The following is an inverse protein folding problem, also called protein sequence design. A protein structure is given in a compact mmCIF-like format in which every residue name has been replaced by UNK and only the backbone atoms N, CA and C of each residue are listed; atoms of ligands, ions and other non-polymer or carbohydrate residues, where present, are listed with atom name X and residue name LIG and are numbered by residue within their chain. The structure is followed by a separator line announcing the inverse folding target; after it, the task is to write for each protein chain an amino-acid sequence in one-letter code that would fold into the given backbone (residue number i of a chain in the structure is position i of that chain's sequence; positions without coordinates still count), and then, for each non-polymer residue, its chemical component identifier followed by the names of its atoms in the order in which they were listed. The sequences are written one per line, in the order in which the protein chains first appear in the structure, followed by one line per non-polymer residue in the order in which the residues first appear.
data_IF_052130749614
#
_entry.id   IF_052130749614
#
_cell.length_a   1.000
_cell.length_b   1.000
_cell.length_c   1.000
_cell.angle_alpha   90.00
_cell.angle_beta   90.00
_cell.angle_gamma   90.00
#
_symmetry.space_group_name_H-M   'P 1'
#
loop_
_entity.id
_entity.type
_entity.pdbx_description
1 polymer ?
#
# COMPACT_ATOMS: atom_id res chain seq x y z
N UNK A 1 12.56 2.98 23.07
CA UNK A 1 12.15 4.86 22.70
C UNK A 1 12.71 4.54 21.49
N UNK A 2 11.99 5.24 20.29
CA UNK A 2 12.84 5.73 19.31
C UNK A 2 12.78 4.77 17.84
N UNK A 3 11.88 3.68 18.15
CA UNK A 3 11.47 3.53 16.80
C UNK A 3 10.43 4.21 16.04
N UNK A 4 9.91 3.84 14.37
CA UNK A 4 9.33 4.33 13.97
C UNK A 4 7.42 3.77 14.30
N UNK A 5 7.90 3.35 15.04
CA UNK A 5 6.31 2.13 15.94
C UNK A 5 6.27 2.36 17.37
N UNK A 6 6.77 3.40 18.11
CA UNK A 6 6.74 3.72 19.47
C UNK A 6 4.98 4.60 19.45
N UNK A 7 4.61 3.61 20.76
CA UNK A 7 3.56 3.83 20.91
C UNK A 7 2.29 3.01 20.18
N UNK A 8 2.47 2.44 19.09
CA UNK A 8 1.31 1.38 18.37
C UNK A 8 1.39 0.15 19.19
N UNK A 9 -0.04 -0.16 19.09
CA UNK A 9 -0.79 -1.46 19.77
C UNK A 9 -0.60 -2.64 18.71
N UNK A 10 -0.98 -2.03 17.60
CA UNK A 10 -1.13 -3.11 16.30
C UNK A 10 0.18 -3.18 15.48
N UNK A 11 0.53 -3.64 14.83
CA UNK A 11 1.49 -3.95 12.78
C UNK A 11 0.61 -4.82 12.71
N UNK A 12 0.48 -4.58 10.79
CA UNK A 12 0.65 -5.52 9.92
C UNK A 12 1.74 -5.84 9.98
N UNK A 13 1.53 -7.32 9.37
CA UNK A 13 2.92 -8.47 9.03
C UNK A 13 2.29 -8.39 7.17
N UNK A 14 3.67 -7.58 5.98
CA UNK A 14 3.32 -8.18 4.79
C UNK A 14 4.42 -9.25 4.94
N UNK A 15 4.05 -10.43 3.95
CA UNK A 15 4.92 -11.18 3.59
C UNK A 15 5.02 -11.60 2.33
N UNK A 16 6.36 -12.43 1.79
CA UNK A 16 6.24 -12.44 0.31
C UNK A 16 5.54 -13.68 0.15
N UNK A 17 4.55 -13.63 -1.39
CA UNK A 17 4.05 -14.82 -1.26
C UNK A 17 4.26 -16.19 -1.63
N UNK A 18 5.77 -16.45 -1.70
CA UNK A 18 6.63 -17.88 -2.37
C UNK A 18 7.92 -17.82 -1.40
N UNK A 19 8.27 -19.18 -2.39
CA UNK A 19 9.46 -19.14 -1.37
C UNK A 19 10.99 -19.54 -2.35
N UNK A 20 10.49 -18.50 -3.17
CA UNK A 20 12.09 -18.55 -4.14
C UNK A 20 12.45 -16.99 -4.07
N UNK A 21 13.77 -16.93 -4.17
CA UNK A 21 14.61 -15.75 -3.95
C UNK A 21 14.43 -14.70 -4.49
N UNK A 22 13.14 -15.10 -5.86
CA UNK A 22 12.52 -13.81 -6.34
C UNK A 22 11.55 -13.10 -5.61
N UNK A 23 10.44 -13.76 -4.91
CA UNK A 23 10.17 -13.25 -4.03
C UNK A 23 10.29 -12.06 -2.59
N UNK A 24 11.40 -12.66 -2.31
CA UNK A 24 12.47 -12.24 -1.02
C UNK A 24 13.03 -10.73 -1.71
N UNK A 25 13.21 -10.52 -3.45
CA UNK A 25 13.63 -9.25 -4.04
C UNK A 25 12.35 -8.69 -3.86
N UNK A 26 10.66 -9.02 -4.18
CA UNK A 26 9.70 -8.53 -4.76
C UNK A 26 9.56 -7.40 -2.90
N UNK A 27 9.29 -8.18 -1.47
CA UNK A 27 9.24 -7.78 -0.73
C UNK A 27 10.18 -6.55 0.09
N UNK A 28 11.74 -6.97 -0.75
CA UNK A 28 12.52 -6.01 -0.78
C UNK A 28 11.99 -4.44 -1.36
N UNK A 29 11.54 -4.62 -2.80
CA UNK A 29 11.01 -3.51 -3.59
C UNK A 29 9.79 -2.76 -3.15
N UNK A 30 8.79 -3.92 -2.37
CA UNK A 30 7.69 -3.22 -1.89
C UNK A 30 8.13 -2.27 -0.87
N UNK A 31 8.88 -2.86 0.23
CA UNK A 31 9.63 -1.69 1.17
C UNK A 31 9.88 -0.96 0.67
N UNK A 32 10.45 -0.76 -0.18
CA UNK A 32 11.30 0.36 -0.68
C UNK A 32 10.36 1.56 -0.92
N UNK A 33 9.07 1.24 -1.51
CA UNK A 33 8.04 2.13 -2.16
C UNK A 33 7.81 2.96 -0.49
N UNK A 34 7.34 2.56 0.32
CA UNK A 34 7.30 3.27 1.88
C UNK A 34 8.14 3.86 2.61
N UNK A 35 9.72 4.10 2.52
CA UNK A 35 10.09 5.06 2.87
C UNK A 35 10.25 6.31 1.87
N UNK A 36 9.94 5.72 0.19
CA UNK A 36 10.23 6.68 -0.40
C UNK A 36 9.24 7.63 -0.94
N UNK A 37 7.94 7.03 -0.81
CA UNK A 37 6.88 8.13 0.03
C UNK A 37 6.20 8.73 1.00
N UNK A 38 7.40 8.14 2.76
CA UNK A 38 7.48 8.95 3.17
C UNK A 38 8.65 10.20 3.11
N UNK A 39 9.11 10.21 2.32
CA UNK A 39 10.36 11.44 1.91
C UNK A 39 9.16 12.43 1.11
N UNK A 40 8.37 11.84 0.34
CA UNK A 40 7.59 13.15 -0.43
C UNK A 40 6.65 13.30 0.42
N UNK A 41 5.89 12.38 1.22
CA UNK A 41 4.34 12.81 1.84
C UNK A 41 4.32 12.42 3.63
N UNK A 42 4.42 13.27 4.33
CA UNK A 42 3.98 12.74 6.04
C UNK A 42 2.82 12.20 5.97
N UNK A 43 1.70 11.89 5.30
CA UNK A 43 0.27 11.24 4.77
C UNK A 43 1.11 10.24 4.51
N UNK A 44 1.53 9.43 4.81
CA UNK A 44 1.97 7.67 4.35
C UNK A 44 2.38 7.07 5.46
N UNK A 45 1.74 5.33 5.21
CA UNK A 45 2.22 4.64 5.81
C UNK A 45 3.82 4.70 6.60
N UNK A 46 4.40 4.08 7.51
CA UNK A 46 5.53 3.75 8.15
C UNK A 46 6.12 2.25 8.03
N UNK A 47 6.81 2.26 7.68
CA UNK A 47 7.27 0.44 7.46
C UNK A 47 8.57 0.20 7.79
N UNK A 48 8.64 -1.23 8.34
CA UNK A 48 10.16 -1.38 8.65
C UNK A 48 10.24 -2.94 8.30
N UNK A 49 11.47 -3.06 7.51
CA UNK A 49 11.74 -4.49 7.38
C UNK A 49 12.43 -4.88 8.28
N UNK A 50 12.18 -6.70 7.95
CA UNK A 50 12.43 -7.32 8.97
C UNK A 50 12.96 -8.60 8.72
N UNK A 51 13.39 -9.69 9.49
CA UNK A 51 13.49 -11.29 8.86
C UNK A 51 12.57 -12.02 9.85
N UNK A 52 11.64 -12.95 9.08
CA UNK A 52 10.69 -13.39 10.17
C UNK A 52 11.10 -14.92 9.76
N UNK A 53 11.09 -15.43 11.39
CA UNK A 53 10.90 -17.30 10.91
C UNK A 53 9.72 -17.53 11.62
N UNK A 54 8.92 -18.35 10.67
CA UNK A 54 8.08 -18.96 10.96
C UNK A 54 8.23 -20.42 11.58
N UNK A 55 6.84 -20.83 12.41
CA UNK A 55 7.44 -22.06 13.21
C UNK A 55 6.01 -22.54 13.11
N UNK A 56 5.96 -23.16 12.93
CA UNK A 56 4.80 -24.69 12.60
C UNK A 56 4.40 -24.98 14.07
N UNK A 57 2.89 -25.02 14.83
CA UNK A 57 2.47 -24.79 15.90
C UNK A 57 2.92 -26.62 16.01
N UNK A 58 2.70 -27.34 15.65
CA UNK A 58 2.61 -28.84 15.89
C UNK A 58 3.79 -29.67 15.64
N UNK A 59 4.82 -29.31 14.24
CA UNK A 59 5.52 -29.78 14.36
C UNK A 59 6.98 -29.47 14.91
N UNK A 60 7.19 -27.45 15.43
CA UNK A 60 8.03 -26.81 16.16
C UNK A 60 8.85 -26.89 14.90
N UNK A 61 8.60 -27.00 13.45
CA UNK A 61 9.71 -27.21 12.44
C UNK A 61 9.64 -25.47 12.10
N UNK A 62 10.80 -24.80 11.91
CA UNK A 62 11.41 -23.47 11.74
C UNK A 62 11.38 -23.82 10.22
N UNK A 63 11.03 -23.04 9.22
CA UNK A 63 11.58 -22.35 8.11
C UNK A 63 13.10 -21.40 8.27
N UNK A 64 12.92 -20.98 7.24
CA UNK A 64 14.30 -20.43 6.82
C UNK A 64 13.59 -18.71 6.92
N UNK A 65 14.83 -18.22 7.84
CA UNK A 65 14.33 -16.99 7.75
C UNK A 65 14.52 -16.01 6.24
N UNK A 66 13.10 -15.19 6.14
CA UNK A 66 13.19 -14.24 5.19
C UNK A 66 12.24 -12.94 5.20
N UNK A 67 12.42 -12.13 4.23
CA UNK A 67 11.97 -10.98 4.42
C UNK A 67 10.61 -10.35 4.64
N UNK A 68 9.85 -9.64 5.43
CA UNK A 68 8.86 -9.46 5.94
C UNK A 68 8.69 -8.08 6.12
N UNK A 69 7.55 -7.21 6.21
CA UNK A 69 7.50 -5.87 6.34
C UNK A 69 6.69 -5.75 7.65
N UNK A 70 7.12 -5.04 8.54
CA UNK A 70 5.73 -3.93 9.80
C UNK A 70 5.71 -2.94 9.33
N UNK A 71 4.19 -2.63 9.30
CA UNK A 71 3.65 -1.78 8.54
C UNK A 71 2.78 -1.20 9.37
N UNK A 72 2.80 -0.11 9.88
CA UNK A 72 1.55 1.07 10.68
C UNK A 72 0.47 0.75 10.26
N UNK A 73 0.00 0.58 11.45
CA UNK A 73 -1.59 0.45 11.51
C UNK A 73 -2.63 1.74 10.84
N UNK A 74 -3.59 1.68 10.10
CA UNK A 74 -4.13 2.92 9.47
C UNK A 74 -4.51 3.61 10.57
N UNK A 75 -5.10 3.37 11.91
CA UNK A 75 -5.30 3.83 13.16
C UNK A 75 -4.18 4.97 13.31
N UNK A 76 -3.00 4.68 13.67
CA UNK A 76 -2.03 5.34 14.06
C UNK A 76 -1.11 6.52 12.51
N UNK A 77 -1.89 6.42 11.33
CA UNK A 77 -1.48 7.06 10.68
C UNK A 77 -2.73 7.95 10.60
N UNK A 78 -3.83 7.45 10.87
CA UNK A 78 -4.87 8.75 11.44
C UNK A 78 -4.73 9.54 12.06
N UNK A 79 -4.19 9.35 13.10
CA UNK A 79 -3.46 9.87 14.73
C UNK A 79 -2.81 11.00 14.29
N UNK A 80 -1.69 10.50 13.21
CA UNK A 80 -0.38 11.44 13.12
C UNK A 80 -0.95 12.37 12.01
N UNK A 81 -1.70 11.70 11.84
CA UNK A 81 -2.96 13.39 10.46
C UNK A 81 -3.51 13.62 11.43
N UNK A 82 -4.25 13.76 12.24
CA UNK A 82 -4.74 14.44 13.41
C UNK A 82 -6.67 14.47 12.93
N UNK A 83 -6.66 13.42 12.39
CA UNK A 83 -7.71 12.62 11.81
C UNK A 83 -7.91 10.79 12.58
N UNK A 84 -9.23 10.66 11.84
CA UNK A 84 -9.95 8.88 12.15
C UNK A 84 -9.97 8.40 10.46
N UNK A 85 -9.81 7.16 10.68
CA UNK A 85 -10.09 6.45 9.53
C UNK A 85 -11.61 6.50 9.14
N UNK A 86 -11.98 6.64 7.90
CA UNK A 86 -13.43 6.72 7.26
C UNK A 86 -13.66 5.38 6.41
N UNK A 87 -14.39 4.50 6.57
CA UNK A 87 -15.01 3.55 5.62
C UNK A 87 -16.08 4.79 4.52
N UNK A 88 -16.12 4.62 3.35
CA UNK A 88 -17.17 5.25 2.59
C UNK A 88 -17.14 4.00 1.31
N UNK A 89 -18.25 3.77 0.61
CA UNK A 89 -18.74 3.11 -0.08
C UNK A 89 -18.07 3.64 -1.42
N UNK A 90 -17.80 4.65 -1.73
CA UNK A 90 -17.56 5.15 -3.11
C UNK A 90 -16.64 6.95 -2.51
N UNK A 91 -15.87 7.32 -3.61
CA UNK A 91 -15.35 8.63 -3.46
C UNK A 91 -14.37 9.15 -4.64
N UNK A 92 -15.07 10.35 -5.01
CA UNK A 92 -14.84 11.22 -6.08
C UNK A 92 -13.37 12.27 -5.92
N UNK A 93 -12.93 12.32 -6.69
CA UNK A 93 -11.50 13.59 -6.78
C UNK A 93 -12.08 15.09 -5.89
N UNK A 94 -12.86 15.24 -6.13
CA UNK A 94 -13.28 16.35 -5.79
C UNK A 94 -13.80 16.55 -4.33
N UNK A 95 -13.88 15.00 -3.70
CA UNK A 95 -14.10 14.82 -2.07
C UNK A 95 -13.30 14.88 -1.28
N UNK A 96 -11.89 14.87 -1.74
CA UNK A 96 -10.61 14.82 -0.99
C UNK A 96 -9.52 16.40 -1.62
N UNK A 97 -9.15 16.27 -0.31
CA UNK A 97 -8.23 17.32 -0.47
C UNK A 97 -7.12 17.35 -2.00
N UNK A 98 -6.65 18.07 -2.61
CA UNK A 98 -6.08 18.49 -3.35
C UNK A 98 -4.64 18.32 -3.44
N UNK A 99 -4.15 18.34 -1.90
CA UNK A 99 -2.73 18.50 -1.69
C UNK A 99 -2.30 16.67 -1.42
N UNK A 100 -3.22 15.59 -0.72
CA UNK A 100 -3.38 14.91 -0.40
C UNK A 100 -3.53 13.64 -1.73
N UNK A 101 -4.07 14.48 -2.85
CA UNK A 101 -4.61 13.84 -3.92
C UNK A 101 -2.78 13.95 -4.80
N UNK A 102 -2.47 15.44 -4.92
CA UNK A 102 -1.35 15.56 -5.47
C UNK A 102 -0.26 14.80 -5.43
N UNK A 103 0.28 14.55 -4.28
CA UNK A 103 1.39 14.12 -3.47
C UNK A 103 1.26 12.41 -3.81
N UNK A 104 -0.30 11.74 -3.60
CA UNK A 104 -0.50 10.57 -4.14
C UNK A 104 -0.65 10.49 -5.79
N UNK A 105 -1.10 11.04 -6.27
CA UNK A 105 -0.84 10.70 -7.79
C UNK A 105 0.58 11.51 -8.58
N UNK A 106 1.13 11.86 -8.05
CA UNK A 106 2.69 12.49 -8.12
C UNK A 106 3.40 10.67 -8.28
N UNK A 107 2.98 10.27 -6.91
CA UNK A 107 3.87 9.29 -6.11
C UNK A 107 3.60 7.67 -7.15
N UNK A 108 2.44 7.73 -7.38
CA UNK A 108 2.03 6.77 -8.16
C UNK A 108 2.48 6.72 -9.43
N UNK A 109 2.22 7.81 -10.18
CA UNK A 109 3.17 8.39 -11.22
C UNK A 109 4.29 7.82 -11.68
N UNK A 110 5.43 8.29 -10.46
CA UNK A 110 6.68 8.06 -10.45
C UNK A 110 7.30 6.16 -10.53
N UNK A 111 6.41 6.02 -9.35
CA UNK A 111 6.39 4.22 -8.78
C UNK A 111 5.65 3.68 -10.39
N UNK A 112 5.23 4.13 -11.34
CA UNK A 112 4.75 3.29 -12.36
C UNK A 112 3.17 2.41 -11.79
N UNK A 113 2.96 3.07 -10.52
CA UNK A 113 1.64 2.02 -9.76
C UNK A 113 0.60 2.26 -10.31
N UNK A 114 -0.23 1.18 -10.89
CA UNK A 114 -1.60 1.50 -11.80
C UNK A 114 -3.12 0.76 -10.94
N UNK A 115 -2.28 0.25 -10.05
CA UNK A 115 -3.41 -0.92 -9.30
C UNK A 115 -3.62 -0.04 -8.04
N UNK A 116 -4.56 1.05 -8.27
CA UNK A 116 -4.93 2.14 -7.28
C UNK A 116 -6.47 2.47 -7.89
N UNK A 117 -7.54 2.63 -6.87
CA UNK A 117 -8.87 3.67 -7.37
C UNK A 117 -8.91 4.27 -6.14
N UNK A 118 -9.17 5.87 -6.31
CA UNK A 118 -10.08 6.46 -5.26
C UNK A 118 -11.49 6.48 -5.28
N UNK A 119 -12.07 6.09 -6.55
CA UNK A 119 -13.65 5.70 -6.89
C UNK A 119 -13.97 4.51 -5.72
N UNK A 120 -13.11 3.81 -6.02
CA UNK A 120 -13.59 2.09 -5.22
C UNK A 120 -12.75 2.05 -4.03
N UNK A 121 -12.09 2.84 -3.55
CA UNK A 121 -10.91 2.82 -2.27
C UNK A 121 -10.51 1.71 -2.49
N UNK A 122 -9.35 1.16 -3.67
CA UNK A 122 -8.86 0.07 -3.65
C UNK A 122 -7.53 0.99 -3.90
N UNK A 123 -6.39 -0.04 -2.70
CA UNK A 123 -5.00 0.41 -2.22
C UNK A 123 -4.79 1.58 -1.78
N UNK A 124 -5.86 2.42 -1.26
CA UNK A 124 -6.31 3.32 -0.65
C UNK A 124 -7.23 3.45 1.12
N UNK A 125 -6.52 4.05 1.64
CA UNK A 125 -7.38 4.55 2.76
C UNK A 125 -8.09 6.39 3.37
N UNK A 126 -8.65 6.60 3.36
CA UNK A 126 -9.60 7.68 3.98
C UNK A 126 -9.37 8.44 5.18
N UNK A 127 -8.32 9.33 5.82
CA UNK A 127 -8.68 10.01 6.96
C UNK A 127 -9.47 11.17 6.46
N UNK A 128 -10.42 11.17 7.87
CA UNK A 128 -11.37 12.30 7.43
C UNK A 128 -10.97 13.27 9.00
N UNK A 129 -10.25 14.36 8.77
CA UNK A 129 -10.09 15.40 9.77
C UNK A 129 -11.52 15.84 10.85
N UNK A 130 -11.58 17.09 11.55
CA UNK A 130 -12.38 16.97 12.52
C UNK A 130 -13.17 18.04 11.62
N UNK A 131 -12.39 18.86 10.80
CA UNK A 131 -13.23 20.17 9.73
C UNK A 131 -14.09 19.44 8.49
N UNK A 132 -13.85 18.09 8.71
CA UNK A 132 -14.38 16.90 7.91
C UNK A 132 -13.82 16.69 6.16
N UNK A 133 -12.55 17.60 6.46
CA UNK A 133 -11.92 17.46 5.00
C UNK A 133 -11.25 15.88 5.05
N UNK A 134 -11.14 15.27 3.64
CA UNK A 134 -11.00 13.96 3.62
C UNK A 134 -8.94 14.41 3.02
N UNK A 135 -8.84 13.31 3.46
CA UNK A 135 -7.41 12.95 2.98
C UNK A 135 -6.80 11.47 2.25
N UNK A 136 -6.05 11.45 0.73
CA UNK A 136 -6.80 9.59 0.57
C UNK A 136 -4.83 9.51 1.39
N UNK A 137 -4.68 8.79 1.70
CA UNK A 137 -3.38 7.41 2.05
C UNK A 137 -3.37 6.38 1.25
N UNK A 138 -1.87 6.61 0.13
CA UNK A 138 -1.77 4.87 -0.70
C UNK A 138 -1.41 3.96 0.08
N UNK A 139 -1.64 2.44 0.00
CA UNK A 139 -0.71 1.69 0.31
C UNK A 139 -0.74 0.25 -0.82
N UNK A 140 -0.20 -0.51 -0.06
CA UNK A 140 0.07 -1.74 -0.85
C UNK A 140 0.59 -2.02 -2.15
N UNK A 141 2.36 -1.79 -2.22
CA UNK A 141 2.81 -1.52 -3.20
C UNK A 141 3.32 -2.65 -3.91
N UNK A 142 2.69 -3.75 -4.11
CA UNK A 142 3.43 -4.93 -4.43
C UNK A 142 3.38 -5.05 -5.91
N UNK A 143 2.76 -4.34 -6.86
CA UNK A 143 2.45 -4.07 -7.95
C UNK A 143 3.07 -2.97 -9.07
N UNK A 144 4.04 -2.08 -8.39
CA UNK A 144 4.47 -0.74 -9.03
C UNK A 144 5.62 -1.34 -9.70
N UNK A 145 5.83 -0.63 -10.72
CA UNK A 145 6.85 -1.00 -11.63
C UNK A 145 8.07 -1.58 -11.29
N UNK A 146 8.51 -0.73 -10.68
CA UNK A 146 10.20 -1.47 -9.81
C UNK A 146 9.84 -2.34 -8.88
N UNK A 147 8.40 -2.82 -8.68
CA UNK A 147 8.67 -4.29 -7.76
C UNK A 147 8.60 -5.38 -8.36
N UNK A 148 7.81 -4.96 -9.91
CA UNK A 148 7.95 -6.31 -11.10
C UNK A 148 7.53 -7.40 -10.77
N UNK A 149 6.75 -7.95 -9.69
CA UNK A 149 6.20 -9.29 -9.56
C UNK A 149 5.68 -9.77 -10.73
N UNK A 150 6.29 -11.13 -10.72
CA UNK A 150 5.70 -12.09 -11.60
C UNK A 150 4.74 -12.13 -12.76
N UNK A 151 4.00 -11.77 -11.92
CA UNK A 151 2.51 -11.70 -12.00
C UNK A 151 1.70 -10.22 -12.14
N UNK A 152 2.58 -9.39 -12.27
CA UNK A 152 2.49 -8.21 -12.27
C UNK A 152 1.93 -7.92 -13.70
N UNK A 153 0.41 -7.49 -14.10
CA UNK A 153 -0.11 -6.95 -15.36
C UNK A 153 -0.58 -5.99 -14.95
N UNK A 154 -0.70 -4.69 -15.75
CA UNK A 154 -1.42 -3.25 -15.94
C UNK A 154 -2.72 -3.72 -16.24
N UNK A 155 -3.94 -3.21 -15.24
CA UNK A 155 -5.11 -3.00 -15.55
C UNK A 155 -5.38 -3.10 -17.29
N UNK A 156 -5.98 -4.13 -17.53
CA UNK A 156 -6.55 -3.68 -19.70
C UNK A 156 -7.28 -2.79 -20.04
N UNK A 157 -7.95 -2.22 -18.99
CA UNK A 157 -8.91 -1.00 -19.18
C UNK A 157 -7.88 0.71 -19.51
N UNK A 158 -6.58 0.17 -18.91
CA UNK A 158 -5.71 1.27 -18.94
C UNK A 158 -4.99 1.79 -20.63
N UNK A 159 -4.83 0.38 -21.25
CA UNK A 159 -4.27 0.29 -22.62
C UNK A 159 -2.68 0.64 -22.42
N UNK A 160 -2.51 0.25 -21.29
CA UNK A 160 -0.80 0.08 -21.21
C UNK A 160 -0.20 -1.01 -21.41
N UNK A 161 0.74 -1.02 -22.50
CA UNK A 161 1.65 -2.48 -22.85
C UNK A 161 2.54 -3.18 -21.81
N UNK A 162 2.71 -2.99 -20.58
CA UNK A 162 3.70 -3.44 -19.65
C UNK A 162 3.51 -2.67 -18.52
N UNK A 163 3.69 -3.18 -17.21
CA UNK A 163 3.85 -2.80 -15.80
C UNK A 163 4.71 -1.43 -15.50
N UNK A 164 5.58 -1.25 -16.68
CA UNK A 164 6.88 -0.05 -16.78
C UNK A 164 6.38 0.45 -17.50
N UNK A 165 5.45 1.09 -18.03
CA UNK A 165 4.85 2.07 -18.44
C UNK A 165 3.87 3.03 -17.34
N UNK A 166 3.90 3.90 -17.51
CA UNK A 166 3.29 5.28 -16.54
C UNK A 166 2.36 5.82 -17.17
N UNK A 167 1.02 5.71 -16.30
CA UNK A 167 0.07 6.72 -16.49
C UNK A 167 -0.19 7.69 -15.44
N UNK A 168 -0.69 9.66 -15.85
CA UNK A 168 -0.65 10.30 -14.70
C UNK A 168 -2.54 10.27 -14.87
N UNK A 169 -3.04 10.11 -13.76
CA UNK A 169 -4.45 9.64 -13.89
C UNK A 169 -4.87 11.04 -12.98
N UNK A 170 -4.65 12.09 -12.41
CA UNK A 170 -5.26 13.17 -12.24
C UNK A 170 -6.09 14.09 -13.00
N UNK A 171 -7.32 13.87 -12.76
CA UNK A 171 -8.17 14.72 -13.80
C UNK A 171 -7.90 16.37 -13.78
N UNK A 172 -7.28 17.01 -14.83
CA UNK A 172 -7.05 18.35 -15.23
C UNK A 172 -8.03 19.29 -14.38
N UNK A 173 -7.35 20.38 -13.56
CA UNK A 173 -7.94 21.56 -12.73
C UNK A 173 -8.69 22.37 -13.74
N UNK A 174 -9.64 22.30 -13.76
CA UNK A 174 -10.26 23.45 -14.58
C UNK A 174 -10.85 24.60 -13.71
N UNK A 175 -10.17 25.90 -14.24
CA UNK A 175 -10.78 27.10 -13.78
C UNK A 175 -12.13 27.11 -13.44
N UNK A 176 -13.03 26.59 -14.51
CA UNK A 176 -14.22 26.94 -14.75
C UNK A 176 -15.45 25.68 -14.22
N UNK A 177 -15.89 25.90 -13.61
CA UNK A 177 -17.29 25.52 -13.18
C UNK A 177 -17.42 23.69 -13.90
N UNK A 178 -17.33 23.40 -14.65
CA UNK A 178 -17.65 22.11 -15.74
C UNK A 178 -16.45 21.10 -15.66
N UNK A 179 -16.74 20.18 -14.38
CA UNK A 179 -16.37 19.64 -14.15
C UNK A 179 -17.57 18.23 -14.75
N UNK A 180 -17.30 18.01 -15.95
CA UNK A 180 -17.61 16.91 -16.47
C UNK A 180 -17.80 15.84 -16.14
N UNK A 181 -18.64 14.89 -15.32
CA UNK A 181 -18.38 14.03 -14.47
C UNK A 181 -18.19 12.66 -15.44
N UNK A 182 -16.83 12.39 -14.88
CA UNK A 182 -15.95 11.36 -15.83
C UNK A 182 -17.02 10.22 -15.46
N UNK A 183 -16.98 9.51 -16.86
CA UNK A 183 -17.75 8.43 -16.69
C UNK A 183 -17.85 7.45 -15.64
N UNK A 184 -18.67 6.71 -14.79
CA UNK A 184 -18.00 5.89 -13.32
C UNK A 184 -17.38 5.34 -14.27
N UNK A 185 -15.68 4.83 -13.49
CA UNK A 185 -15.27 3.60 -13.95
C UNK A 185 -15.75 2.48 -13.53
N UNK A 186 -16.00 1.63 -14.89
CA UNK A 186 -17.45 0.45 -14.77
C UNK A 186 -16.15 -0.03 -13.46
N UNK A 187 -17.40 -0.82 -12.81
CA UNK A 187 -17.17 -1.54 -11.63
C UNK A 187 -15.90 -1.96 -11.90
N UNK A 188 -14.76 -2.39 -11.02
CA UNK A 188 -13.82 -3.00 -11.20
C UNK A 188 -14.67 -4.65 -11.12
N UNK A 189 -14.23 -5.62 -12.24
CA UNK A 189 -14.60 -6.94 -11.61
C UNK A 189 -14.00 -7.73 -10.50
N UNK A 190 -14.87 -8.12 -9.80
CA UNK A 190 -14.73 -9.35 -8.58
C UNK A 190 -13.53 -10.32 -9.27
N UNK A 191 -13.16 -10.39 -10.35
CA UNK A 191 -12.73 -12.44 -10.90
C UNK A 191 -11.29 -11.75 -11.40
N UNK A 192 -10.63 -10.79 -10.82
CA UNK A 192 -8.95 -10.54 -11.25
C UNK A 192 -8.47 -10.77 -9.90
N UNK A 193 -8.03 -11.58 -9.13
CA UNK A 193 -7.48 -11.89 -8.51
C UNK A 193 -6.46 -13.26 -8.10
N UNK A 194 -5.04 -13.37 -8.53
CA UNK A 194 -4.69 -14.16 -7.75
C UNK A 194 -3.92 -13.31 -7.09
N UNK A 195 -4.68 -12.41 -5.81
CA UNK A 195 -3.79 -12.48 -4.32
C UNK A 195 -3.58 -13.54 -3.58
N UNK A 196 -2.64 -13.29 -3.23
CA UNK A 196 -1.62 -13.47 -2.20
C UNK A 196 -2.21 -13.44 -1.23
N UNK A 197 -3.53 -13.94 -0.84
CA UNK A 197 -4.67 -13.90 0.88
C UNK A 197 -3.31 -13.81 1.50
N UNK A 198 -3.01 -12.81 2.57
CA UNK A 198 -2.02 -13.10 3.76
C UNK A 198 -3.10 -13.06 4.82
N UNK A 199 -4.56 -13.11 3.98
CA UNK A 199 -5.73 -12.96 5.08
C UNK A 199 -6.09 -14.57 5.70
N UNK A 200 -5.12 -15.62 4.84
CA UNK A 200 -5.90 -17.14 5.48
C UNK A 200 -5.59 -16.95 6.54
N UNK A 201 -5.63 -17.31 7.28
CA UNK A 201 -5.62 -17.85 8.47
C UNK A 201 -5.01 -19.21 9.13
N UNK A 202 -4.01 -18.89 8.85
CA UNK A 202 -2.82 -19.96 9.05
C UNK A 202 -3.14 -19.99 10.60
N UNK A 203 -3.25 -21.45 11.17
CA UNK A 203 -3.27 -21.41 12.87
C UNK A 203 -2.13 -20.66 13.48
N UNK A 204 -2.05 -19.98 14.34
CA UNK A 204 -1.36 -18.75 14.82
C UNK A 204 0.18 -19.16 14.99
N UNK A 205 0.96 -18.65 13.91
CA UNK A 205 2.62 -19.28 14.02
C UNK A 205 3.51 -18.21 14.71
N UNK A 206 3.89 -18.80 15.69
CA UNK A 206 4.36 -17.44 16.41
C UNK A 206 5.67 -16.92 16.15
N UNK A 207 5.62 -15.78 15.71
CA UNK A 207 6.69 -15.08 15.04
C UNK A 207 7.78 -14.41 15.78
N UNK A 208 9.31 -15.03 15.73
CA UNK A 208 10.34 -14.64 16.24
C UNK A 208 10.77 -13.74 15.32
N UNK A 209 11.08 -12.28 15.87
CA UNK A 209 11.63 -11.19 14.71
C UNK A 209 13.46 -11.10 15.70
N UNK A 210 14.16 -11.63 14.75
CA UNK A 210 15.28 -11.20 15.24
C UNK A 210 16.01 -9.94 14.71
N UNK A 211 16.57 -9.07 15.31
CA UNK A 211 16.71 -7.89 14.95
C UNK A 211 18.51 -8.17 14.79
N UNK A 212 18.88 -7.89 13.30
CA UNK A 212 20.55 -7.82 12.85
C UNK A 212 20.35 -6.47 12.40
N UNK A 213 21.53 -5.25 13.06
CA UNK A 213 21.62 -4.14 12.67
C UNK A 213 22.15 -4.01 11.17
N UNK A 214 22.07 -3.81 10.19
CA UNK A 214 22.79 -3.19 8.96
C UNK A 214 24.11 -2.33 9.36
N UNK A 215 25.28 -3.46 9.43
CA UNK A 215 26.49 -2.85 9.59
C UNK A 215 26.83 -2.09 8.20
N UNK A 216 26.95 -0.91 8.51
CA UNK A 216 27.32 0.18 7.21
C UNK A 216 29.04 -0.16 6.90
#
# INVERSE_FOLDING_TARGET
TGTPFDGQTTLKLGTGCGDSKDYEQITLREYLQYPLLNLVSPLSFRARLARAVYVDEKSKKKSAPRYALFIEHENDVARRAEGRIVELARVMFKDVTDQSLDHMMLFEYMSGNTDMSIWALHNVRLVQKPNRTLLVVPHDFELPAPVNAPDASPPRKLGLPTVADRIYRRPRRTTDEQVAEAPPSPAYPPDVEPRCDTTTQQPAAAVAVGHKPLEG
#
